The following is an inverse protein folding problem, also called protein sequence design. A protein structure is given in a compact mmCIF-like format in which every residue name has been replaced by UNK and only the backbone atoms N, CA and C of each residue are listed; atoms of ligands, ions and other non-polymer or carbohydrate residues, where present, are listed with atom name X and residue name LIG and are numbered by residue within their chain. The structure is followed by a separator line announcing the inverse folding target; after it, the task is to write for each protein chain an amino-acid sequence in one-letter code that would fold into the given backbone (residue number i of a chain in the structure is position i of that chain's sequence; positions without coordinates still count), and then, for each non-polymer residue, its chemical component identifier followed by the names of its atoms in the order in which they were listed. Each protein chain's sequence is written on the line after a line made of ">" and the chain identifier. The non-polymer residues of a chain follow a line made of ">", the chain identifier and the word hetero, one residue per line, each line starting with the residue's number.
data_IF_507814653092
#
_entry.id   IF_507814653092
#
_cell.length_a   1.000
_cell.length_b   1.000
_cell.length_c   1.000
_cell.angle_alpha   90.00
_cell.angle_beta   90.00
_cell.angle_gamma   90.00
#
_symmetry.space_group_name_H-M   'P 1'
#
loop_
_entity.id
_entity.type
_entity.pdbx_description
1 polymer ?
#
# COMPACT_ATOMS: atom_id res chain seq x y z
N UNK A 1 -14.24 11.88 7.91
CA UNK A 1 -12.84 10.80 7.96
C UNK A 1 -13.07 9.82 7.22
N UNK A 2 -14.03 9.39 7.08
CA UNK A 2 -14.19 8.03 6.11
C UNK A 2 -14.36 7.66 4.47
N UNK A 3 -15.06 8.95 4.21
CA UNK A 3 -15.77 9.73 2.98
C UNK A 3 -14.80 10.01 1.70
N UNK A 4 -13.42 10.07 1.94
CA UNK A 4 -12.47 9.46 0.75
C UNK A 4 -12.19 8.83 0.30
N UNK A 5 -12.50 9.25 -1.29
CA UNK A 5 -13.20 7.87 -2.54
C UNK A 5 -11.89 6.83 -2.26
N UNK A 6 -10.71 6.97 -2.00
CA UNK A 6 -9.41 6.58 -2.07
C UNK A 6 -9.45 5.60 -0.70
N UNK A 7 -9.59 6.14 0.32
CA UNK A 7 -9.60 5.03 1.49
C UNK A 7 -10.58 3.71 1.60
N UNK A 8 -11.67 4.30 0.80
CA UNK A 8 -12.44 3.34 0.55
C UNK A 8 -12.20 2.27 -0.44
N UNK A 9 -11.54 2.60 -1.31
CA UNK A 9 -10.45 1.56 -2.56
C UNK A 9 -9.85 0.96 -1.73
N UNK A 10 -9.01 1.07 -0.94
CA UNK A 10 -8.33 0.41 0.16
C UNK A 10 -8.94 -1.01 0.53
N UNK A 11 -9.74 -0.77 0.78
CA UNK A 11 -10.64 -1.61 2.04
C UNK A 11 -11.83 -2.60 1.09
N UNK A 12 -12.42 -1.61 -0.39
CA UNK A 12 -13.34 -2.95 -1.31
C UNK A 12 -11.98 -3.75 -2.13
N UNK A 13 -11.01 -3.09 -2.58
CA UNK A 13 -10.47 -4.03 -3.37
C UNK A 13 -10.00 -5.66 -3.08
N UNK A 14 -9.89 -5.49 -1.18
CA UNK A 14 -9.36 -7.12 -0.92
C UNK A 14 -10.93 -7.68 -0.32
N UNK A 15 -12.10 -6.80 -0.56
CA UNK A 15 -13.12 -7.28 -0.06
C UNK A 15 -13.97 -8.16 -1.12
N UNK A 16 -13.76 -7.50 -2.05
CA UNK A 16 -14.25 -7.96 -3.95
C UNK A 16 -13.31 -9.59 -3.99
N UNK A 17 -12.18 -9.41 -4.12
CA UNK A 17 -11.19 -10.30 -3.80
C UNK A 17 -11.42 -11.37 -2.67
N UNK A 18 -12.00 -11.54 -1.16
CA UNK A 18 -11.89 -12.17 -0.39
C UNK A 18 -12.23 -13.88 -1.08
N UNK A 19 -13.56 -14.04 -1.57
CA UNK A 19 -13.79 -15.22 -2.15
C UNK A 19 -12.83 -16.14 -3.01
N UNK A 20 -11.87 -15.42 -3.91
CA UNK A 20 -10.72 -15.78 -4.33
C UNK A 20 -9.80 -16.07 -3.09
N UNK A 21 -9.34 -15.11 -2.52
CA UNK A 21 -8.38 -14.88 -1.42
C UNK A 21 -8.79 -16.31 -0.12
N UNK A 22 -9.65 -16.85 -0.32
CA UNK A 22 -9.95 -17.93 0.69
C UNK A 22 -9.86 -19.04 0.10
N UNK A 23 -10.37 -19.32 -1.15
CA UNK A 23 -10.76 -20.42 -1.49
C UNK A 23 -9.09 -20.84 -2.16
N UNK A 24 -8.41 -20.04 -2.53
CA UNK A 24 -6.74 -20.42 -2.89
C UNK A 24 -5.94 -19.62 -2.54
N UNK A 25 -5.81 -19.56 -0.40
CA UNK A 25 -5.06 -18.49 -0.31
C UNK A 25 -3.29 -19.08 -0.33
N UNK A 26 -2.59 -19.98 -1.05
CA UNK A 26 -1.19 -20.06 -1.77
C UNK A 26 -1.55 -19.99 -3.37
N UNK A 27 -2.73 -19.61 -3.76
CA UNK A 27 -2.57 -18.56 -4.88
C UNK A 27 -1.72 -17.52 -5.33
N UNK A 28 -0.89 -17.48 -6.87
CA UNK A 28 -0.48 -16.54 -7.18
C UNK A 28 -0.90 -15.12 -6.86
N UNK A 29 -2.27 -14.97 -7.29
CA UNK A 29 -2.75 -13.38 -6.90
C UNK A 29 -2.78 -13.27 -5.40
N UNK A 30 -2.85 -14.27 -4.05
CA UNK A 30 -2.89 -14.33 -2.71
C UNK A 30 -1.62 -13.74 -2.51
N UNK A 31 -0.43 -14.45 -2.89
CA UNK A 31 0.69 -14.26 -2.85
C UNK A 31 1.42 -12.89 -2.89
N UNK A 32 0.61 -12.08 -4.47
CA UNK A 32 1.32 -11.15 -4.83
C UNK A 32 0.89 -10.20 -4.56
N UNK A 33 -0.88 -9.46 -4.07
CA UNK A 33 -1.21 -9.14 -3.29
C UNK A 33 -1.05 -8.86 -1.49
N UNK A 34 -0.36 -9.72 -0.85
CA UNK A 34 0.03 -10.08 0.33
C UNK A 34 1.71 -8.70 0.44
N UNK A 35 2.41 -8.80 -0.77
CA UNK A 35 3.11 -7.94 -0.68
C UNK A 35 3.02 -6.72 -1.66
N UNK A 36 1.79 -5.99 -1.60
CA UNK A 36 1.37 -4.93 -1.91
C UNK A 36 1.08 -3.64 -0.72
N UNK A 37 1.61 -2.56 -0.07
CA UNK A 37 0.99 -2.04 0.67
C UNK A 37 -0.19 -1.00 0.20
N UNK A 38 -0.74 -0.72 0.97
CA UNK A 38 -1.29 -0.64 2.49
C UNK A 38 -2.47 -2.17 2.58
N UNK A 39 -2.86 -3.00 1.55
CA UNK A 39 -3.60 -4.16 1.44
C UNK A 39 -2.94 -4.79 2.15
N UNK A 40 -1.65 -5.45 2.05
CA UNK A 40 -0.75 -6.22 2.99
C UNK A 40 -1.29 -6.83 4.36
N UNK A 41 -1.71 -6.04 5.16
CA UNK A 41 -1.96 -6.64 6.31
C UNK A 41 -3.12 -7.54 6.27
N UNK A 42 -4.28 -6.82 5.49
CA UNK A 42 -5.87 -7.15 5.68
C UNK A 42 -5.87 -8.62 4.74
N UNK A 43 -4.49 -8.86 3.39
CA UNK A 43 -4.60 -9.81 2.97
C UNK A 43 -3.86 -10.73 3.59
N UNK A 44 -2.93 -10.66 4.31
CA UNK A 44 -2.14 -11.57 4.93
C UNK A 44 -2.68 -12.09 6.94
N UNK A 45 -3.73 -11.32 7.06
CA UNK A 45 -4.58 -11.62 7.97
C UNK A 45 -5.49 -12.85 7.71
N UNK A 46 -6.15 -12.63 6.50
CA UNK A 46 -6.57 -14.07 5.72
C UNK A 46 -6.28 -14.80 5.37
N UNK A 47 -5.19 -14.94 4.65
CA UNK A 47 -4.39 -15.68 4.45
C UNK A 47 -4.24 -17.05 5.57
N UNK A 48 -3.43 -16.27 6.48
CA UNK A 48 -3.49 -16.96 8.24
C UNK A 48 -4.90 -17.85 8.48
N UNK A 49 -5.78 -16.60 8.35
CA UNK A 49 -6.81 -17.26 8.92
C UNK A 49 -7.66 -18.47 8.15
N UNK A 50 -7.42 -18.61 6.85
CA UNK A 50 -7.94 -18.96 5.88
C UNK A 50 -6.74 -20.34 6.01
N UNK A 51 -5.66 -21.10 7.16
CA UNK A 51 -5.24 -22.00 7.13
C UNK A 51 -3.83 -22.25 6.24
N UNK A 52 -3.82 -21.46 5.31
CA UNK A 52 -2.71 -21.42 4.36
C UNK A 52 -1.30 -21.49 5.37
N UNK A 53 -0.09 -22.20 4.10
CA UNK A 53 0.97 -23.27 5.13
C UNK A 53 1.96 -22.14 4.58
N UNK A 54 2.04 -20.81 5.07
CA UNK A 54 2.68 -19.17 5.28
C UNK A 54 4.05 -19.33 5.28
N UNK A 55 4.90 -19.56 4.75
CA UNK A 55 6.46 -20.03 5.67
C UNK A 55 6.38 -18.55 6.63
N UNK A 56 7.36 -18.42 7.49
CA UNK A 56 7.52 -17.57 8.26
C UNK A 56 8.42 -16.36 7.81
N UNK A 57 9.38 -16.85 6.41
CA UNK A 57 10.13 -16.06 5.93
C UNK A 57 9.15 -14.94 4.73
N UNK A 58 8.03 -15.51 4.48
CA UNK A 58 7.27 -14.77 3.69
C UNK A 58 6.82 -13.72 4.46
N UNK A 59 5.97 -14.15 6.00
CA UNK A 59 5.64 -12.74 7.43
C UNK A 59 6.84 -11.79 7.00
N UNK A 60 7.75 -12.33 7.32
CA UNK A 60 9.05 -11.54 7.65
C UNK A 60 9.37 -10.27 6.63
N UNK A 61 9.52 -11.05 5.21
CA UNK A 61 9.34 -10.07 3.85
C UNK A 61 8.13 -9.50 3.66
N UNK A 62 7.24 -9.69 4.04
CA UNK A 62 6.26 -8.74 4.00
C UNK A 62 6.07 -7.48 4.85
N UNK A 63 6.53 -7.90 5.95
CA UNK A 63 6.52 -6.84 7.36
C UNK A 63 7.86 -5.88 6.49
N UNK A 64 9.03 -6.26 6.39
CA UNK A 64 9.79 -6.00 5.21
C UNK A 64 9.40 -4.84 4.23
N UNK A 65 8.74 -5.29 3.23
CA UNK A 65 7.83 -3.98 2.45
C UNK A 65 7.30 -3.16 3.14
N UNK A 66 6.19 -3.59 4.37
CA UNK A 66 5.52 -2.59 4.54
C UNK A 66 6.52 -1.55 5.23
N UNK A 67 7.44 -2.01 6.10
CA UNK A 67 8.56 -0.94 6.77
C UNK A 67 9.12 0.08 5.55
N UNK A 68 9.65 -0.65 4.25
CA UNK A 68 10.42 0.25 3.09
C UNK A 68 9.63 0.90 2.71
N UNK A 69 7.90 0.91 2.45
CA UNK A 69 7.05 1.43 1.83
C UNK A 69 6.80 2.76 2.75
N UNK A 70 6.04 2.51 3.79
CA UNK A 70 6.50 3.31 4.97
C UNK A 70 7.19 4.42 5.11
N UNK A 71 8.80 3.63 4.71
CA UNK A 71 9.90 5.22 4.62
C UNK A 71 9.83 5.72 3.23
N UNK A 72 9.41 5.42 2.48
CA UNK A 72 8.92 5.58 0.84
C UNK A 72 8.12 6.85 1.23
N UNK A 73 7.26 6.33 1.79
CA UNK A 73 5.84 7.43 1.31
C UNK A 73 6.34 8.49 2.68
N UNK A 74 7.05 8.29 3.35
CA UNK A 74 7.79 9.48 4.64
C UNK A 74 8.32 10.30 3.88
N UNK A 75 9.55 9.83 2.92
CA UNK A 75 10.50 10.61 2.27
C UNK A 75 9.50 11.12 1.48
N UNK A 76 9.10 10.64 0.51
CA UNK A 76 8.14 11.54 -0.63
C UNK A 76 7.19 12.42 -0.21
N UNK A 77 6.97 12.45 1.14
CA UNK A 77 5.89 13.32 2.16
C UNK A 77 6.63 14.33 2.40
N UNK A 78 7.67 14.48 3.08
CA UNK A 78 9.09 15.20 3.19
C UNK A 78 9.55 15.95 2.17
N UNK A 79 9.60 15.16 1.07
CA UNK A 79 10.26 15.92 0.17
C UNK A 79 9.12 16.67 -0.52
N UNK A 80 7.91 16.70 -0.90
CA UNK A 80 6.76 17.47 -1.16
C UNK A 80 6.78 18.55 -0.37
N UNK A 81 6.47 18.37 1.39
CA UNK A 81 6.47 19.52 2.23
C UNK A 81 7.78 20.46 2.07
N UNK A 82 8.95 20.20 2.03
CA UNK A 82 9.95 20.98 1.77
C UNK A 82 9.60 22.06 0.14
N UNK A 83 9.10 21.64 -0.82
CA UNK A 83 8.93 22.09 -1.79
C UNK A 83 7.65 22.36 -1.82
N UNK A 84 6.87 22.05 -1.03
CA UNK A 84 5.22 22.89 -1.18
C UNK A 84 5.14 24.13 -0.43
N UNK A 85 6.45 24.51 0.81
CA UNK A 85 6.18 25.59 1.65
C UNK A 85 6.84 26.74 0.84
N UNK A 86 7.44 26.49 -0.10
CA UNK A 86 7.66 27.70 -1.33
C UNK A 86 6.89 28.23 -2.42
N UNK A 87 5.50 27.40 -2.01
CA UNK A 87 4.61 27.69 -3.01
C UNK A 87 3.34 28.83 -2.39
N UNK A 88 3.64 29.66 -2.74
CA UNK A 88 2.10 30.49 -2.44
C UNK A 88 1.13 30.61 -3.47
N UNK A 89 -0.07 30.14 -3.31
CA UNK A 89 -0.75 30.49 -3.85
C UNK A 89 -1.65 29.61 -5.29
N UNK A 90 -0.80 28.61 -5.64
CA UNK A 90 -1.51 27.72 -6.63
C UNK A 90 -1.07 26.46 -6.06
N UNK A 91 -2.90 25.51 -6.48
CA UNK A 91 -3.08 23.98 -5.75
C UNK A 91 -1.72 23.39 -7.36
N UNK A 92 -0.84 22.47 -6.72
CA UNK A 92 -0.09 21.80 -7.56
C UNK A 92 -0.23 20.71 -8.19
N UNK A 93 -0.41 20.85 -9.98
CA UNK A 93 -0.89 19.20 -10.32
C UNK A 93 -0.19 18.02 -9.94
N UNK A 94 -0.82 16.91 -10.30
CA UNK A 94 -0.07 15.58 -9.89
C UNK A 94 1.49 15.58 -10.97
N UNK A 95 1.31 16.40 -11.96
CA UNK A 95 2.08 15.90 -12.59
C UNK A 95 3.10 17.11 -12.40
N UNK A 96 3.45 17.98 -11.59
CA UNK A 96 4.05 18.77 -10.99
C UNK A 96 4.77 18.24 -9.78
N UNK A 97 4.12 17.65 -8.71
CA UNK A 97 4.57 16.90 -7.70
C UNK A 97 5.45 16.01 -8.13
N UNK A 98 4.78 15.16 -9.05
CA UNK A 98 6.05 13.81 -10.05
C UNK A 98 7.05 14.81 -10.53
N UNK A 99 7.04 15.63 -11.18
CA UNK A 99 8.28 16.62 -11.56
C UNK A 99 9.03 17.04 -10.60
N UNK A 100 9.16 17.41 -9.11
CA UNK A 100 9.42 17.54 -8.02
C UNK A 100 10.36 16.44 -7.34
N UNK A 101 9.25 15.43 -7.52
CA UNK A 101 10.21 13.96 -6.73
C UNK A 101 11.32 13.72 -7.87
N UNK A 102 11.19 13.80 -9.08
CA UNK A 102 12.03 13.62 -10.13
C UNK A 102 13.61 14.51 -9.99
N UNK A 103 13.33 15.82 -9.83
CA UNK A 103 14.03 17.10 -10.24
C UNK A 103 14.90 17.51 -8.79
N UNK A 104 15.14 16.78 -7.51
CA UNK A 104 15.78 16.41 -6.38
C UNK A 104 16.55 15.38 -6.86
#
# INVERSE_FOLDING_TARGET
>A
GLNSPFVMLIFIIPMIGWFKLVQSPDGTLARVLSFVPPVTPMVMVLRLAAGSNVLFVEIGASILVLAAAVLLVIWAAAKIFRTGILMYGKKPGLLEIFRWLRQS
#
